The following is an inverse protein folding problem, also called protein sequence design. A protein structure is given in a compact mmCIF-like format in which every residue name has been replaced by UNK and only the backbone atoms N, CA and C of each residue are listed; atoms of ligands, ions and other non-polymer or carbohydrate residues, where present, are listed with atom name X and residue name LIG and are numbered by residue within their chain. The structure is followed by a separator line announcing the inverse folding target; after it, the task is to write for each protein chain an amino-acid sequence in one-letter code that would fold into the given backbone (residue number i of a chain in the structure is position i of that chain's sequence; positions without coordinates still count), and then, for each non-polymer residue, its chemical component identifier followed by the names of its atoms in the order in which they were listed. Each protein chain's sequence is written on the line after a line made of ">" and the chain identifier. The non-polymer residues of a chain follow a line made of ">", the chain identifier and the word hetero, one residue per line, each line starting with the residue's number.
data_IF_407624643636
#
_entry.id   IF_407624643636
#
_cell.length_a   1.000
_cell.length_b   1.000
_cell.length_c   1.000
_cell.angle_alpha   90.00
_cell.angle_beta   90.00
_cell.angle_gamma   90.00
#
_symmetry.space_group_name_H-M   'P 1'
#
loop_
_entity.id
_entity.type
_entity.pdbx_description
1 polymer ?
#
# COMPACT_ATOMS: atom_id res chain seq x y z
N UNK A 1 9.19 13.34 -16.76
CA UNK A 1 8.71 13.13 -14.81
C UNK A 1 8.77 11.72 -14.81
N UNK A 2 9.53 11.57 -13.18
CA UNK A 2 9.77 10.14 -12.84
C UNK A 2 8.91 9.12 -12.50
N UNK A 3 8.89 7.73 -12.42
CA UNK A 3 8.06 6.88 -12.15
C UNK A 3 8.31 7.15 -10.50
N UNK A 4 7.33 7.54 -9.19
CA UNK A 4 7.20 7.77 -8.11
C UNK A 4 6.91 6.90 -7.03
N UNK A 5 7.52 6.00 -6.16
CA UNK A 5 6.80 5.28 -4.87
C UNK A 5 6.97 6.12 -4.04
N UNK A 6 5.55 6.31 -3.01
CA UNK A 6 4.91 6.90 -1.92
C UNK A 6 4.17 6.18 -0.84
N UNK A 7 5.04 6.29 0.10
CA UNK A 7 4.76 5.64 1.11
C UNK A 7 4.01 5.97 2.43
N UNK A 8 2.88 5.69 2.85
CA UNK A 8 1.70 6.24 3.77
C UNK A 8 1.64 5.22 4.77
N UNK A 9 2.18 6.14 5.65
CA UNK A 9 2.10 4.91 7.10
C UNK A 9 1.34 6.02 8.09
N UNK A 10 1.05 4.93 9.40
CA UNK A 10 0.29 5.82 10.75
C UNK A 10 -0.80 4.95 11.06
N UNK A 11 -1.29 5.16 12.15
CA UNK A 11 -1.96 4.46 12.80
C UNK A 11 -3.82 4.36 12.14
N UNK A 12 -4.58 3.39 13.06
CA UNK A 12 -5.81 3.36 12.35
C UNK A 12 -6.68 4.85 12.63
N UNK A 13 -7.59 4.84 11.42
CA UNK A 13 -7.97 6.03 11.20
C UNK A 13 -7.29 7.68 11.08
N UNK A 14 -6.10 7.41 10.89
CA UNK A 14 -5.03 8.84 10.73
C UNK A 14 -5.25 9.49 9.70
N UNK A 15 -6.17 9.30 8.73
CA UNK A 15 -6.38 9.72 7.43
C UNK A 15 -5.70 9.66 5.98
N UNK A 16 -4.66 8.05 6.37
CA UNK A 16 -3.90 7.46 5.49
C UNK A 16 -4.97 7.00 4.18
N UNK A 17 -5.53 6.36 3.77
CA UNK A 17 -6.06 6.52 2.38
C UNK A 17 -6.76 7.62 1.69
N UNK A 18 -7.40 8.62 2.67
CA UNK A 18 -7.99 9.97 2.35
C UNK A 18 -6.56 10.73 1.63
N UNK A 19 -5.54 10.61 2.47
CA UNK A 19 -4.03 11.07 2.43
C UNK A 19 -3.62 10.66 0.04
N UNK A 20 -3.78 9.65 0.58
CA UNK A 20 -3.17 8.52 -0.94
C UNK A 20 -4.33 8.82 -1.95
N UNK A 21 -5.73 8.91 -1.52
CA UNK A 21 -6.54 9.37 -3.19
C UNK A 21 -6.11 11.18 -3.09
N UNK A 22 -5.95 12.16 -2.06
CA UNK A 22 -6.05 13.23 -2.52
C UNK A 22 -5.09 13.66 -3.22
N UNK A 23 -3.68 13.20 -2.77
CA UNK A 23 -2.15 13.13 -3.19
C UNK A 23 -2.46 12.11 -4.77
N UNK A 24 -2.99 11.75 -4.87
CA UNK A 24 -3.08 11.27 -6.83
C UNK A 24 -3.92 11.95 -7.28
N UNK A 25 -4.81 12.21 -6.80
CA UNK A 25 -5.97 13.03 -8.01
C UNK A 25 -5.07 14.62 -8.51
N UNK A 26 -3.62 14.90 -8.06
CA UNK A 26 -3.14 16.02 -8.54
C UNK A 26 -2.53 15.27 -9.83
N UNK A 27 -2.11 14.31 -9.79
CA UNK A 27 -1.91 13.58 -11.82
C UNK A 27 -3.24 13.00 -12.55
N UNK A 28 -2.80 14.08 -13.14
CA UNK A 28 -3.57 13.49 -14.49
C UNK A 28 -4.00 12.60 -15.14
N UNK A 29 -5.38 11.83 -15.79
CA UNK A 29 -4.83 10.78 -16.26
C UNK A 29 -5.96 9.44 -15.68
N UNK A 30 -6.00 8.35 -16.01
CA UNK A 30 -6.26 7.09 -15.04
C UNK A 30 -6.01 6.62 -13.93
N UNK A 31 -6.83 6.26 -13.32
CA UNK A 31 -6.45 5.89 -11.64
C UNK A 31 -6.51 4.49 -11.30
N UNK A 32 -5.99 3.97 -10.81
CA UNK A 32 -6.51 2.19 -10.14
C UNK A 32 -6.27 2.15 -8.82
N UNK A 33 -6.99 1.86 -8.19
CA UNK A 33 -7.20 1.33 -6.80
C UNK A 33 -7.28 0.08 -6.53
N UNK A 34 -6.20 -0.18 -6.02
CA UNK A 34 -5.95 -2.28 -5.29
C UNK A 34 -6.36 -2.07 -4.19
N UNK A 35 -7.68 -2.90 -3.89
CA UNK A 35 -8.37 -2.82 -2.58
C UNK A 35 -7.34 -4.54 -1.62
N UNK A 36 -7.10 -4.79 -0.81
CA UNK A 36 -6.22 -5.65 -0.20
C UNK A 36 -7.31 -6.52 0.37
N UNK A 37 -8.44 -5.39 1.04
CA UNK A 37 -9.53 -5.83 2.46
C UNK A 37 -10.36 -6.93 1.50
N UNK A 38 -10.56 -8.09 2.52
CA UNK A 38 -11.89 -8.87 2.37
C UNK A 38 -13.08 -9.14 3.03
N UNK A 39 -14.21 -8.98 2.65
CA UNK A 39 -15.61 -8.86 3.13
C UNK A 39 -15.95 -9.74 4.07
N UNK A 40 -14.85 -10.37 5.19
CA UNK A 40 -15.00 -11.20 6.37
C UNK A 40 -16.40 -11.03 7.41
N UNK A 41 -16.62 -10.02 7.51
CA UNK A 41 -17.73 -9.64 8.46
C UNK A 41 -18.43 -8.67 8.12
N UNK A 42 -19.79 -7.82 8.76
CA UNK A 42 -20.71 -6.94 8.31
C UNK A 42 -20.13 -5.39 8.04
N UNK A 43 -19.13 -5.51 9.32
CA UNK A 43 -18.56 -3.91 9.38
C UNK A 43 -17.28 -3.63 8.60
N UNK A 44 -16.73 -4.87 8.48
CA UNK A 44 -15.45 -4.91 7.28
C UNK A 44 -16.46 -4.60 5.93
N UNK A 45 -17.60 -5.32 5.73
CA UNK A 45 -18.36 -4.64 4.13
C UNK A 45 -18.88 -3.51 3.98
N UNK A 46 -19.29 -2.85 5.13
CA UNK A 46 -19.86 -1.21 5.50
C UNK A 46 -18.71 -0.84 5.33
N UNK A 47 -17.75 -0.94 5.57
CA UNK A 47 -16.18 -0.22 5.28
C UNK A 47 -15.99 -0.08 3.62
N UNK A 48 -15.92 -0.93 2.97
CA UNK A 48 -15.41 -1.34 2.01
C UNK A 48 -16.40 -0.26 0.82
N UNK A 49 -17.49 -0.52 0.68
CA UNK A 49 -18.90 0.29 0.59
C UNK A 49 -18.44 1.64 0.68
N UNK A 50 -18.26 1.90 1.93
CA UNK A 50 -17.83 3.57 2.19
C UNK A 50 -16.75 4.00 1.08
N UNK A 51 -15.94 3.37 0.96
CA UNK A 51 -14.68 3.20 0.34
C UNK A 51 -14.64 3.54 -1.03
N UNK A 52 -15.61 2.33 -1.50
CA UNK A 52 -15.70 2.46 -2.89
C UNK A 52 -16.85 3.85 -3.29
N UNK A 53 -17.71 4.16 -2.21
CA UNK A 53 -18.22 5.48 -2.40
C UNK A 53 -17.26 6.81 -2.69
N UNK A 54 -16.46 7.06 -1.84
CA UNK A 54 -15.57 7.93 -1.89
C UNK A 54 -14.46 8.08 -3.12
N UNK A 55 -14.15 6.83 -3.75
CA UNK A 55 -13.15 7.09 -5.27
C UNK A 55 -14.50 7.50 -6.18
N UNK A 56 -14.86 8.61 -6.91
CA UNK A 56 -15.92 8.70 -7.88
C UNK A 56 -15.69 7.39 -9.16
N UNK A 57 -16.05 8.16 -10.16
CA UNK A 57 -16.17 7.59 -11.20
C UNK A 57 -14.55 7.94 -12.02
N UNK A 58 -13.94 8.40 -11.31
CA UNK A 58 -12.46 7.81 -12.42
C UNK A 58 -11.08 7.27 -11.85
N UNK A 59 -11.94 6.03 -10.82
CA UNK A 59 -11.33 5.22 -10.26
C UNK A 59 -11.46 3.75 -11.07
N UNK A 60 -10.58 3.04 -11.85
CA UNK A 60 -10.82 1.86 -11.86
C UNK A 60 -10.08 0.88 -10.52
N UNK A 61 -11.02 0.29 -9.84
CA UNK A 61 -10.98 -0.65 -8.61
C UNK A 61 -10.62 -2.19 -9.03
N UNK A 62 -9.58 -2.62 -8.51
CA UNK A 62 -9.51 -3.91 -8.30
C UNK A 62 -9.49 -4.73 -6.88
N UNK A 63 -9.88 -5.78 -6.61
CA UNK A 63 -9.69 -6.62 -5.37
C UNK A 63 -8.55 -7.81 -5.48
N UNK A 64 -7.78 -7.75 -5.14
CA UNK A 64 -6.72 -8.27 -4.84
C UNK A 64 -6.28 -8.96 -3.41
N UNK A 65 -6.42 -9.77 -2.22
CA UNK A 65 -6.32 -9.53 -1.10
C UNK A 65 -4.73 -10.56 -1.08
N UNK A 66 -4.10 -11.13 -1.97
CA UNK A 66 -3.20 -12.19 -1.58
C UNK A 66 -2.11 -11.71 -2.57
N UNK A 67 -1.96 -12.22 -3.95
CA UNK A 67 -1.64 -11.64 -4.94
C UNK A 67 -0.82 -10.40 -5.80
N UNK A 68 -1.12 -9.18 -4.84
CA UNK A 68 -0.66 -7.89 -5.43
C UNK A 68 0.44 -7.75 -6.31
N UNK A 69 1.55 -8.23 -6.23
CA UNK A 69 2.57 -8.02 -6.57
C UNK A 69 2.40 -8.79 -8.14
N UNK A 70 1.47 -9.57 -8.77
CA UNK A 70 1.11 -10.06 -10.00
C UNK A 70 -0.29 -8.44 -10.49
N UNK A 71 -1.37 -8.14 -9.93
CA UNK A 71 -1.80 -7.23 -10.28
C UNK A 71 -0.94 -6.40 -10.34
N UNK A 72 -0.36 -5.34 -9.73
CA UNK A 72 0.50 -4.52 -9.86
C UNK A 72 1.08 -4.28 -11.36
N UNK A 73 1.73 -5.15 -11.32
CA UNK A 73 2.82 -6.07 -12.66
C UNK A 73 1.68 -5.51 -13.70
N UNK A 74 0.55 -6.31 -13.63
CA UNK A 74 -0.38 -5.92 -15.12
C UNK A 74 -0.81 -4.77 -14.99
N UNK A 75 -1.01 -3.66 -14.57
CA UNK A 75 -1.44 -2.59 -14.02
C UNK A 75 -0.43 -1.33 -13.95
N UNK A 76 0.92 -1.66 -13.87
CA UNK A 76 2.35 -0.86 -14.46
C UNK A 76 1.65 -0.39 -15.79
N UNK A 77 1.88 1.21 -15.95
CA UNK A 77 2.04 1.31 -17.58
C UNK A 77 0.25 1.74 -17.92
N UNK A 78 -0.57 1.62 -17.39
CA UNK A 78 -1.85 1.71 -17.64
C UNK A 78 -2.49 2.75 -16.75
N UNK A 79 -2.03 3.10 -15.98
CA UNK A 79 -2.47 4.47 -15.14
C UNK A 79 -1.60 5.26 -14.56
N UNK A 80 -2.02 6.00 -14.65
CA UNK A 80 -1.28 7.33 -13.76
C UNK A 80 -0.93 7.21 -12.57
N UNK A 81 -1.27 6.63 -11.84
CA UNK A 81 -1.66 6.64 -10.51
C UNK A 81 -2.06 5.65 -10.35
N UNK A 82 -1.73 4.29 -8.92
CA UNK A 82 -2.15 3.59 -8.51
C UNK A 82 -1.96 3.39 -6.93
N UNK A 83 -3.13 3.33 -6.43
CA UNK A 83 -3.54 3.30 -5.10
C UNK A 83 -3.22 1.79 -4.03
N UNK A 84 -2.40 1.17 -3.38
CA UNK A 84 -2.25 0.11 -2.87
C UNK A 84 -3.07 -0.09 -1.30
N UNK A 85 -3.79 -0.18 -1.22
CA UNK A 85 -4.48 -0.15 0.35
C UNK A 85 -5.13 -1.35 0.80
N UNK A 86 -4.75 -1.71 1.59
CA UNK A 86 -3.26 -1.89 2.22
C UNK A 86 -2.44 -2.80 2.53
N UNK A 87 -1.54 -2.52 2.82
CA UNK A 87 -0.25 -3.85 3.58
C UNK A 87 -1.10 -4.64 4.65
N UNK A 88 -0.98 -4.06 5.37
CA UNK A 88 -1.24 -4.34 6.81
C UNK A 88 -2.74 -5.32 6.66
N UNK A 89 -3.68 -5.28 5.62
CA UNK A 89 -4.98 -6.08 5.55
C UNK A 89 -4.17 -7.56 4.75
N UNK A 90 -3.04 -6.73 4.06
CA UNK A 90 -2.90 -7.94 2.65
C UNK A 90 -1.91 -8.91 3.76
N UNK A 91 -1.11 -8.34 4.50
CA UNK A 91 -0.54 -9.59 5.56
C UNK A 91 -0.98 -10.26 6.67
N UNK A 92 -2.32 -9.34 6.96
CA UNK A 92 -3.27 -10.42 7.54
C UNK A 92 -3.61 -11.45 6.89
N UNK A 93 -4.33 -11.24 5.61
CA UNK A 93 -4.68 -12.23 4.85
C UNK A 93 -4.02 -13.59 4.75
N UNK A 94 -2.16 -12.98 4.17
CA UNK A 94 -1.43 -14.00 3.81
C UNK A 94 -1.30 -15.08 5.69
N UNK A 95 -1.13 -14.19 6.20
CA UNK A 95 -1.03 -14.99 8.07
C UNK A 95 -2.17 -16.00 8.03
N UNK A 96 -3.65 -15.28 8.17
CA UNK A 96 -4.59 -16.43 7.91
C UNK A 96 -4.65 -17.41 7.53
N UNK A 97 -4.07 -17.46 6.02
CA UNK A 97 -3.85 -18.58 5.09
C UNK A 97 -2.77 -19.60 5.79
N UNK A 98 -1.78 -18.95 6.30
CA UNK A 98 -0.41 -19.84 6.78
C UNK A 98 -1.08 -20.63 7.74
N UNK A 99 -2.04 -20.32 8.83
CA UNK A 99 -3.03 -21.20 9.69
C UNK A 99 -3.67 -22.22 9.22
N UNK A 100 -4.38 -22.32 7.83
CA UNK A 100 -4.85 -23.65 7.28
C UNK A 100 -4.12 -24.02 6.13
N UNK A 101 -3.46 -25.23 6.39
CA UNK A 101 -3.15 -26.03 5.13
C UNK A 101 -1.77 -25.24 4.24
N UNK A 102 -0.62 -25.73 4.75
CA UNK A 102 0.75 -25.58 3.81
C UNK A 102 1.75 -24.32 3.56
N UNK A 103 0.47 -23.16 4.07
CA UNK A 103 1.37 -21.94 3.58
C UNK A 103 2.17 -21.62 5.05
N UNK A 104 3.72 -22.23 5.20
CA UNK A 104 4.48 -21.54 6.34
C UNK A 104 4.77 -20.37 6.17
N UNK A 105 5.78 -20.06 7.21
CA UNK A 105 6.23 -18.31 6.80
C UNK A 105 7.27 -17.64 6.03
N UNK A 106 7.79 -19.23 5.46
CA UNK A 106 8.21 -18.73 3.95
C UNK A 106 7.76 -18.45 3.11
N UNK A 107 6.35 -18.64 2.92
CA UNK A 107 5.61 -18.42 2.01
C UNK A 107 5.13 -16.83 1.76
N UNK A 108 5.11 -16.00 3.28
CA UNK A 108 4.59 -14.73 3.27
C UNK A 108 5.87 -14.19 3.28
N UNK A 109 6.76 -14.57 3.43
CA UNK A 109 8.40 -14.12 2.88
C UNK A 109 8.39 -13.93 1.64
N UNK A 110 8.38 -15.01 1.01
CA UNK A 110 8.16 -15.25 -0.60
C UNK A 110 7.15 -14.08 -1.65
N UNK A 111 6.25 -14.07 -0.64
CA UNK A 111 5.41 -12.48 -0.95
C UNK A 111 5.30 -11.52 -1.26
N UNK A 112 6.19 -10.83 0.30
CA UNK A 112 6.84 -9.60 0.37
C UNK A 112 7.96 -9.37 -0.63
N UNK A 113 9.33 -10.73 -0.91
CA UNK A 113 10.10 -10.45 -1.75
C UNK A 113 9.70 -9.77 -3.30
N UNK A 114 8.57 -11.06 -3.22
CA UNK A 114 7.74 -10.69 -4.86
C UNK A 114 7.08 -9.16 -4.97
N UNK A 115 6.85 -8.55 -4.05
CA UNK A 115 6.31 -7.49 -3.81
C UNK A 115 7.52 -6.42 -4.05
N UNK A 116 8.58 -6.65 -3.68
CA UNK A 116 9.89 -5.49 -3.30
C UNK A 116 10.43 -5.55 -4.83
N UNK A 117 10.37 -6.82 -5.39
CA UNK A 117 10.76 -7.13 -6.54
C UNK A 117 10.02 -6.60 -7.82
N UNK A 118 8.59 -7.00 -7.76
CA UNK A 118 7.74 -5.40 -8.46
C UNK A 118 8.03 -4.29 -8.07
N UNK A 119 8.42 -3.62 -7.13
CA UNK A 119 8.45 -2.08 -6.73
C UNK A 119 9.92 -1.83 -7.69
N UNK A 120 11.04 -2.49 -7.39
CA UNK A 120 12.20 -2.28 -7.82
C UNK A 120 11.96 -2.34 -9.51
N UNK A 121 11.12 -3.16 -10.27
CA UNK A 121 11.12 -3.66 -11.94
C UNK A 121 10.33 -2.32 -12.29
N UNK A 122 9.13 -1.45 -11.57
CA UNK A 122 8.28 -0.44 -11.56
C UNK A 122 9.47 0.79 -11.82
N UNK A 123 10.14 0.39 -11.09
CA UNK A 123 11.35 1.69 -10.87
C UNK A 123 12.45 1.90 -11.77
N UNK A 124 12.92 0.52 -12.13
CA UNK A 124 14.13 0.54 -13.47
C UNK A 124 13.45 0.44 -14.33
N UNK A 125 12.04 0.30 -14.67
CA UNK A 125 11.50 -0.06 -16.04
C UNK A 125 11.37 1.52 -17.06
N UNK A 126 11.59 1.49 -18.49
CA UNK A 126 12.28 2.79 -18.78
C UNK A 126 10.83 3.43 -18.86
N UNK A 127 10.97 4.92 -18.81
CA UNK A 127 9.45 5.79 -19.03
C UNK A 127 10.22 5.52 -20.96
N UNK A 128 8.90 5.19 -21.54
CA UNK A 128 9.35 5.72 -22.90
C UNK A 128 8.50 4.39 -23.75
N UNK A 129 8.13 3.19 -22.93
CA UNK A 129 7.76 2.00 -23.81
C UNK A 129 6.31 2.59 -23.80
N UNK A 130 5.30 2.41 -25.52
CA UNK A 130 4.22 2.32 -25.71
C UNK A 130 3.42 1.74 -25.07
N UNK A 131 2.18 2.80 -24.00
CA UNK A 131 1.53 2.89 -23.19
C UNK A 131 2.12 2.47 -22.04
N UNK A 132 3.69 2.93 -21.56
CA UNK A 132 4.17 3.86 -20.51
C UNK A 132 3.88 5.12 -19.85
N UNK A 133 2.44 5.20 -19.08
CA UNK A 133 2.03 6.61 -18.82
C UNK A 133 2.95 6.56 -17.48
N UNK A 134 3.18 7.45 -17.56
CA UNK A 134 4.01 7.95 -16.28
C UNK A 134 2.82 7.61 -15.14
N UNK A 135 3.06 6.78 -13.91
CA UNK A 135 3.38 6.11 -12.86
C UNK A 135 3.20 6.54 -11.65
N UNK A 136 2.49 6.98 -10.86
CA UNK A 136 2.99 7.28 -9.40
C UNK A 136 2.17 6.18 -8.66
N UNK A 137 2.84 5.78 -7.77
CA UNK A 137 2.34 4.42 -6.98
C UNK A 137 2.68 4.55 -5.41
N UNK A 138 0.96 4.87 -4.80
CA UNK A 138 1.09 4.92 -3.37
C UNK A 138 0.69 3.78 -2.54
N UNK A 139 1.61 3.52 -1.75
CA UNK A 139 1.32 2.42 -0.54
C UNK A 139 1.20 2.90 0.50
N UNK A 140 -0.56 2.16 0.82
CA UNK A 140 -0.75 2.50 2.14
C UNK A 140 -0.45 1.66 3.47
N UNK A 141 -0.11 1.78 4.69
CA UNK A 141 0.21 0.62 5.63
C UNK A 141 0.17 1.56 6.83
N UNK A 142 -0.61 0.59 8.06
CA UNK A 142 -0.72 0.82 9.18
C UNK A 142 0.26 0.72 10.10
N UNK A 143 0.82 1.31 11.07
CA UNK A 143 1.81 1.21 11.89
C UNK A 143 1.21 0.81 13.32
N UNK A 144 1.47 -0.50 13.22
CA UNK A 144 1.32 -1.10 14.47
C UNK A 144 2.39 -1.58 15.71
N UNK A 145 2.99 -0.97 15.84
CA UNK A 145 4.12 -1.48 16.59
C UNK A 145 4.58 -0.24 17.55
N UNK A 146 3.78 0.79 17.22
CA UNK A 146 4.19 2.10 18.68
C UNK A 146 2.64 2.13 19.64
N UNK A 147 2.26 0.46 19.72
CA UNK A 147 1.24 0.92 21.03
C UNK A 147 1.74 -0.37 22.05
N UNK A 148 0.84 -0.84 23.00
CA UNK A 148 1.10 -2.05 23.97
C UNK A 148 2.14 -3.47 23.64
N UNK A 149 3.14 -4.13 23.93
CA UNK A 149 3.09 -5.29 23.18
C UNK A 149 2.35 -6.10 23.81
N UNK A 150 1.49 -6.95 22.87
CA UNK A 150 0.71 -7.66 22.89
C UNK A 150 1.15 -9.23 23.83
N UNK A 151 0.60 -9.48 24.77
CA UNK A 151 0.31 -10.96 25.29
C UNK A 151 0.39 -11.89 24.40
N UNK A 152 -0.61 -12.09 23.19
CA UNK A 152 -0.51 -13.70 22.41
C UNK A 152 0.19 -13.31 21.58
N UNK A 153 1.26 -14.06 21.56
CA UNK A 153 2.29 -14.84 20.48
C UNK A 153 2.05 -14.11 19.23
N UNK A 154 1.11 -14.81 18.48
CA UNK A 154 0.67 -14.67 17.21
C UNK A 154 0.28 -13.15 16.56
N UNK A 155 -0.04 -12.31 17.62
CA UNK A 155 -0.45 -10.55 17.49
C UNK A 155 1.23 -10.45 17.76
N UNK A 156 2.30 -10.72 18.52
CA UNK A 156 3.29 -10.27 18.59
C UNK A 156 4.35 -10.78 17.24
N UNK A 157 4.23 -11.86 16.55
CA UNK A 157 4.47 -12.44 15.29
C UNK A 157 4.45 -11.34 14.16
N UNK A 158 3.35 -10.95 14.12
CA UNK A 158 2.33 -9.82 13.08
C UNK A 158 2.82 -8.56 13.06
N UNK A 159 2.80 -8.06 14.47
CA UNK A 159 3.08 -6.89 14.58
C UNK A 159 4.84 -6.86 14.07
N UNK A 160 5.71 -7.80 14.47
CA UNK A 160 6.93 -7.64 14.08
C UNK A 160 7.36 -7.88 12.91
N UNK A 161 6.62 -8.45 11.99
CA UNK A 161 6.30 -8.75 10.61
C UNK A 161 6.25 -7.52 9.76
N UNK A 162 4.70 -6.85 10.10
CA UNK A 162 4.51 -5.36 9.60
C UNK A 162 5.54 -4.46 9.82
N UNK A 163 6.02 -4.39 10.91
CA UNK A 163 7.57 -3.45 10.77
C UNK A 163 8.47 -3.78 9.99
N UNK A 164 8.91 -4.89 9.86
CA UNK A 164 9.98 -5.29 8.81
C UNK A 164 9.50 -5.02 7.86
N UNK A 165 8.32 -5.57 6.71
CA UNK A 165 7.21 -5.24 5.89
C UNK A 165 7.04 -3.89 5.52
N UNK A 166 6.89 -2.78 6.80
CA UNK A 166 7.47 -1.07 6.37
C UNK A 166 8.43 -0.42 6.27
N UNK A 167 9.91 -0.98 6.80
CA UNK A 167 10.96 -0.71 6.65
C UNK A 167 11.18 -0.98 5.38
N UNK A 168 10.91 -1.70 5.08
CA UNK A 168 11.48 -2.82 3.50
C UNK A 168 10.82 -1.68 2.49
N UNK A 169 9.67 -1.60 2.60
CA UNK A 169 8.85 -0.22 1.68
C UNK A 169 9.52 0.80 1.98
N UNK A 170 9.50 1.46 2.79
CA UNK A 170 9.90 2.54 3.19
C UNK A 170 11.49 2.70 2.66
N UNK A 171 12.13 1.86 2.37
CA UNK A 171 13.57 1.65 2.25
C UNK A 171 13.74 1.90 0.55
N UNK A 172 12.41 1.22 0.02
CA UNK A 172 12.61 1.00 -1.53
C UNK A 172 11.41 3.05 -2.39
N UNK A 173 11.21 3.21 -1.14
CA UNK A 173 10.01 4.00 -1.41
C UNK A 173 10.85 5.58 -1.70
N UNK A 174 10.71 6.78 -2.74
CA UNK A 174 11.18 7.60 -3.42
C UNK A 174 10.53 8.80 -2.08
N UNK A 175 9.76 8.28 -1.36
CA UNK A 175 8.68 9.74 -0.45
C UNK A 175 8.08 8.66 0.63
N UNK A 176 8.13 9.23 1.89
CA UNK A 176 7.49 8.33 2.77
C UNK A 176 6.88 9.63 3.80
N UNK A 177 5.20 9.28 3.86
CA UNK A 177 5.16 10.09 5.29
C UNK A 177 4.03 9.15 6.11
N UNK A 178 3.90 9.86 7.38
CA UNK A 178 3.58 9.14 8.57
C UNK A 178 2.63 10.25 8.52
N UNK A 179 1.27 9.67 8.84
CA UNK A 179 -0.01 10.61 9.16
C UNK A 179 -0.49 10.26 11.02
N UNK A 180 -0.56 11.79 11.23
CA UNK A 180 -0.92 11.92 12.58
C UNK A 180 -1.92 12.78 12.85
N UNK A 181 -3.39 12.09 13.28
CA UNK A 181 -4.53 12.89 13.31
C UNK A 181 -4.93 14.16 11.76
N UNK A 182 -4.94 13.13 10.68
CA UNK A 182 -5.18 13.54 9.42
C UNK A 182 -4.07 14.62 8.51
N UNK A 183 -2.48 14.37 9.91
CA UNK A 183 -1.97 15.64 9.27
C UNK A 183 -0.58 14.50 8.74
N UNK A 184 -0.14 15.29 7.19
CA UNK A 184 1.10 14.49 6.48
C UNK A 184 2.41 14.88 7.45
N UNK A 185 3.11 14.19 7.93
CA UNK A 185 4.73 14.72 7.99
C UNK A 185 5.78 13.55 7.48
N UNK A 186 6.16 14.42 6.45
CA UNK A 186 7.12 13.46 5.80
C UNK A 186 8.21 13.50 6.74
N UNK A 187 8.59 11.96 6.32
CA UNK A 187 9.76 11.24 7.03
C UNK A 187 10.90 11.23 5.80
N UNK A 188 10.98 11.01 4.58
CA UNK A 188 11.55 10.72 3.45
C UNK A 188 11.55 11.75 2.15
N UNK A 189 12.36 12.12 1.25
CA UNK A 189 12.23 12.84 -0.03
C UNK A 189 12.26 14.16 0.42
N UNK A 190 12.74 14.73 -0.90
CA UNK A 190 12.94 16.26 -0.95
C UNK A 190 12.00 16.90 -0.46
N UNK A 191 12.50 17.89 0.70
CA UNK A 191 11.99 18.99 1.38
C UNK A 191 11.66 20.07 0.21
N UNK A 192 11.04 20.52 -0.72
CA UNK A 192 10.31 20.90 -1.41
C UNK A 192 11.81 22.74 -1.14
N UNK A 193 12.55 22.92 -1.47
CA UNK A 193 12.59 24.72 -0.83
C UNK A 193 11.73 25.34 -1.35
N UNK A 194 10.97 25.43 -0.30
CA UNK A 194 9.75 26.27 -0.12
C UNK A 194 8.66 26.17 0.42
N UNK A 195 9.15 26.81 1.89
CA UNK A 195 8.10 27.05 2.56
C UNK A 195 8.82 27.88 4.01
N UNK A 196 9.12 29.28 3.77
CA UNK A 196 9.54 30.65 4.71
C UNK A 196 8.24 30.84 4.30
#
# INVERSE_FOLDING_TARGET
>A
MNKKVIFITGGARSGKSSFALSKSLTVAGRKAYLATAEALDEEMTKRIEQHKKQRGKEWDTYEEPLKIAEVMKDLYGNYSALVLDCLTLWLSNLFMKTQGEGYGLQTIETEIQNLLDSLRHFKSSAAGAPGSGFCSLYIVSNEVGMGIVPENETARKFRDMAGILNQKIAGVSDEVYMMVAGIPMKMKGNHGSGDN
#
